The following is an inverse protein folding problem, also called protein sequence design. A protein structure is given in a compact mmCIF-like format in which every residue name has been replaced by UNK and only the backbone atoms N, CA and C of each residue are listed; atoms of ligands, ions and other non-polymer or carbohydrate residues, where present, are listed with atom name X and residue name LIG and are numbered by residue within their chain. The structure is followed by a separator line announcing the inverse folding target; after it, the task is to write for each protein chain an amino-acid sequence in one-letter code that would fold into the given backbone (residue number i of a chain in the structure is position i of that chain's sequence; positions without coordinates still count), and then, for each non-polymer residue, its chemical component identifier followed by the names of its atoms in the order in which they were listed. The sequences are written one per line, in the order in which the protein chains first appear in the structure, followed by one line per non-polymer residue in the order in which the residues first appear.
data_IF_965375581638
#
_entry.id   IF_965375581638
#
_cell.length_a   1.000
_cell.length_b   1.000
_cell.length_c   1.000
_cell.angle_alpha   90.00
_cell.angle_beta   90.00
_cell.angle_gamma   90.00
#
_symmetry.space_group_name_H-M   'P 1'
#
loop_
_entity.id
_entity.type
_entity.pdbx_description
1 polymer ?
#
# COMPACT_ATOMS: atom_id res chain seq x y z
N UNK A 1 5.58 7.72 -22.02
CA UNK A 1 6.55 6.31 -21.65
C UNK A 1 5.09 5.82 -21.09
N UNK A 2 5.21 6.14 -19.74
CA UNK A 2 4.49 5.55 -18.66
C UNK A 2 3.24 5.22 -19.04
N UNK A 3 2.67 5.49 -19.79
CA UNK A 3 0.85 5.37 -20.25
C UNK A 3 1.17 4.42 -21.03
N UNK A 4 1.95 4.38 -22.39
CA UNK A 4 2.34 3.16 -23.17
C UNK A 4 3.06 1.80 -22.38
N UNK A 5 3.57 2.15 -21.37
CA UNK A 5 4.25 0.91 -20.66
C UNK A 5 2.41 0.20 -19.89
N UNK A 6 2.13 1.13 -19.07
CA UNK A 6 0.70 0.25 -18.13
C UNK A 6 -0.22 -0.06 -19.00
N UNK A 7 -0.80 0.95 -20.01
CA UNK A 7 -1.71 0.95 -21.07
C UNK A 7 -1.52 -0.27 -21.81
N UNK A 8 -0.80 -0.39 -22.23
CA UNK A 8 0.13 -1.22 -24.12
C UNK A 8 0.51 -2.37 -23.92
N UNK A 9 1.39 -1.91 -22.50
CA UNK A 9 2.75 -3.45 -22.50
C UNK A 9 3.86 -3.37 -23.36
N UNK A 10 4.21 -1.91 -23.88
CA UNK A 10 5.22 -1.29 -24.42
C UNK A 10 6.37 -1.64 -23.67
N UNK A 11 7.14 -3.13 -25.09
CA UNK A 11 8.62 -2.86 -24.19
C UNK A 11 9.27 -2.47 -24.85
N UNK A 12 9.41 -1.44 -25.71
CA UNK A 12 10.06 -0.53 -26.34
C UNK A 12 10.52 0.90 -24.90
N UNK A 13 9.16 0.97 -24.54
CA UNK A 13 9.00 2.23 -23.42
C UNK A 13 9.70 1.24 -21.97
N UNK A 14 9.30 0.05 -21.84
CA UNK A 14 10.22 -0.43 -20.46
C UNK A 14 11.55 -0.36 -21.27
N UNK A 15 12.01 -0.77 -21.54
CA UNK A 15 13.46 -0.32 -22.14
C UNK A 15 14.21 1.42 -22.32
N UNK A 16 12.92 1.97 -22.43
CA UNK A 16 13.64 3.42 -22.62
C UNK A 16 13.64 4.19 -21.27
N UNK A 17 12.77 3.45 -20.60
CA UNK A 17 12.40 3.96 -19.05
C UNK A 17 13.62 3.16 -18.19
N UNK A 18 14.03 2.34 -18.61
CA UNK A 18 15.03 1.50 -17.98
C UNK A 18 16.75 2.04 -18.23
N UNK A 19 16.90 2.43 -20.23
CA UNK A 19 17.64 3.36 -20.16
C UNK A 19 17.78 4.88 -19.10
N UNK A 20 16.99 5.44 -19.60
CA UNK A 20 16.98 6.57 -18.64
C UNK A 20 17.12 6.78 -17.46
N UNK A 21 16.54 6.08 -16.49
CA UNK A 21 16.32 5.92 -15.12
C UNK A 21 17.88 4.94 -14.57
N UNK A 22 18.20 4.31 -15.12
CA UNK A 22 19.17 3.59 -15.05
C UNK A 22 20.30 3.48 -15.31
N UNK A 23 20.46 4.33 -16.28
CA UNK A 23 21.34 4.75 -17.58
C UNK A 23 22.01 3.67 -18.07
N UNK A 24 21.50 2.32 -18.08
CA UNK A 24 21.62 1.43 -18.81
C UNK A 24 20.47 0.35 -18.06
N UNK A 25 20.21 -0.47 -18.98
CA UNK A 25 18.97 -1.70 -18.63
C UNK A 25 19.83 -2.59 -17.16
N UNK A 26 21.15 -2.86 -17.28
CA UNK A 26 21.10 -3.83 -16.26
C UNK A 26 21.61 -3.32 -14.68
N UNK A 27 21.65 -1.80 -15.06
CA UNK A 27 21.38 -1.13 -13.62
C UNK A 27 20.35 -0.78 -12.50
N UNK A 28 19.48 -0.86 -13.88
CA UNK A 28 17.47 -0.84 -13.68
C UNK A 28 17.37 -2.11 -13.35
N UNK A 29 17.78 -3.31 -13.97
CA UNK A 29 17.63 -4.62 -12.92
C UNK A 29 18.01 -4.74 -11.63
N UNK A 30 18.93 -4.26 -11.26
CA UNK A 30 19.90 -4.05 -10.22
C UNK A 30 19.43 -3.16 -9.01
N UNK A 31 18.31 -2.09 -9.88
CA UNK A 31 17.36 -1.24 -8.88
C UNK A 31 16.36 -2.02 -8.42
N UNK A 32 15.64 -2.60 -9.65
CA UNK A 32 14.25 -3.38 -9.48
C UNK A 32 14.43 -4.33 -8.32
N UNK A 33 15.77 -5.45 -8.25
CA UNK A 33 15.87 -6.26 -7.25
C UNK A 33 16.02 -5.39 -6.05
N UNK A 34 16.59 -4.75 -5.52
CA UNK A 34 16.94 -3.94 -4.57
C UNK A 34 15.03 -2.92 -4.15
N UNK A 35 14.81 -2.56 -5.01
CA UNK A 35 13.18 -2.50 -4.63
C UNK A 35 12.36 -3.68 -4.21
N UNK A 36 12.66 -4.93 -4.81
CA UNK A 36 12.02 -5.71 -4.18
C UNK A 36 12.38 -6.43 -2.61
N UNK A 37 13.49 -6.16 -2.34
CA UNK A 37 14.18 -6.61 -1.15
C UNK A 37 13.98 -5.50 -0.38
N UNK A 38 13.11 -4.00 -0.77
CA UNK A 38 12.77 -3.15 0.56
C UNK A 38 11.59 -3.38 0.81
N UNK A 39 10.53 -3.61 -0.23
CA UNK A 39 9.08 -3.68 0.04
C UNK A 39 8.95 -5.32 0.54
N UNK A 40 9.64 -6.31 0.25
CA UNK A 40 9.79 -7.47 1.25
C UNK A 40 9.59 -8.41 0.39
N UNK A 41 9.37 -8.71 -0.75
CA UNK A 41 9.34 -9.59 -1.14
C UNK A 41 10.63 -10.67 -1.65
N UNK A 42 10.18 -11.77 -1.28
CA UNK A 42 11.23 -12.62 -0.59
C UNK A 42 11.45 -13.59 -1.34
N UNK A 43 10.34 -14.16 -2.59
CA UNK A 43 10.37 -14.83 -3.80
C UNK A 43 10.10 -14.44 -5.48
N UNK A 44 11.06 -13.14 -5.35
CA UNK A 44 10.89 -12.53 -6.62
C UNK A 44 12.63 -12.43 -6.92
N UNK A 45 12.81 -12.02 -8.25
CA UNK A 45 13.77 -11.90 -8.90
C UNK A 45 13.41 -11.34 -10.71
N UNK A 46 14.10 -10.33 -10.70
CA UNK A 46 13.81 -9.62 -12.13
C UNK A 46 15.27 -9.53 -13.08
N UNK A 47 14.83 -9.78 -14.00
CA UNK A 47 16.20 -10.04 -14.96
C UNK A 47 16.17 -9.14 -16.14
N UNK A 48 15.26 -8.52 -16.41
CA UNK A 48 14.74 -7.30 -17.48
C UNK A 48 13.88 -6.94 -16.86
N UNK A 49 13.34 -5.25 -17.85
CA UNK A 49 12.20 -4.64 -17.38
C UNK A 49 11.11 -5.02 -18.41
N UNK A 50 10.91 -5.65 -19.44
CA UNK A 50 9.80 -6.25 -20.01
C UNK A 50 9.02 -7.08 -19.99
N UNK A 51 9.33 -8.08 -19.02
CA UNK A 51 9.31 -9.21 -18.78
C UNK A 51 8.91 -10.19 -19.60
N UNK A 52 9.99 -9.90 -20.60
CA UNK A 52 9.71 -10.87 -21.72
C UNK A 52 10.89 -12.26 -21.11
N UNK A 53 10.55 -13.21 -21.42
CA UNK A 53 11.32 -14.44 -21.64
C UNK A 53 12.66 -14.47 -22.76
N UNK A 54 13.72 -14.46 -22.28
CA UNK A 54 14.71 -14.95 -23.13
C UNK A 54 15.46 -16.18 -23.15
N UNK A 55 15.69 -17.34 -24.18
CA UNK A 55 16.43 -18.14 -23.68
C UNK A 55 15.92 -18.71 -22.37
N UNK A 56 14.25 -19.20 -22.59
CA UNK A 56 14.03 -20.11 -20.87
C UNK A 56 14.08 -18.90 -20.03
N UNK A 57 15.30 -17.86 -19.49
CA UNK A 57 15.41 -17.22 -18.25
C UNK A 57 14.35 -15.96 -18.65
N UNK A 58 13.15 -15.56 -17.26
CA UNK A 58 12.70 -14.50 -17.48
C UNK A 58 12.46 -14.26 -16.01
N UNK A 59 11.72 -12.93 -15.39
CA UNK A 59 11.50 -12.64 -14.48
C UNK A 59 10.32 -13.83 -13.40
N UNK A 60 10.46 -13.79 -12.37
CA UNK A 60 10.02 -14.56 -11.37
C UNK A 60 9.15 -14.11 -10.16
N UNK A 61 8.13 -14.35 -9.74
CA UNK A 61 7.59 -13.67 -8.29
C UNK A 61 6.38 -14.95 -7.89
N UNK A 62 6.01 -14.02 -7.35
CA UNK A 62 4.40 -15.18 -6.04
C UNK A 62 3.69 -13.90 -6.46
N UNK A 63 2.00 -14.29 -6.30
CA UNK A 63 1.10 -13.74 -6.08
C UNK A 63 1.38 -13.08 -4.92
N UNK A 64 1.87 -13.34 -3.30
CA UNK A 64 1.52 -12.46 -2.64
C UNK A 64 2.89 -11.67 -3.05
N UNK A 65 4.10 -11.52 -3.32
CA UNK A 65 5.68 -10.70 -3.91
C UNK A 65 4.85 -9.45 -4.63
N UNK A 66 3.85 -10.04 -5.53
CA UNK A 66 3.47 -9.20 -6.80
C UNK A 66 2.39 -8.25 -5.98
N UNK A 67 1.56 -8.46 -4.80
CA UNK A 67 0.49 -7.91 -4.16
C UNK A 67 1.34 -6.95 -2.87
N UNK A 68 2.29 -7.36 -2.38
CA UNK A 68 3.18 -6.37 -1.50
C UNK A 68 3.82 -4.84 -2.48
N UNK A 69 4.11 -5.21 -4.27
CA UNK A 69 5.09 -4.80 -4.65
C UNK A 69 3.65 -3.70 -4.90
N UNK A 70 2.20 -4.24 -5.30
CA UNK A 70 1.28 -3.70 -5.40
C UNK A 70 0.87 -2.39 -4.68
N UNK A 71 0.69 -3.00 -3.70
CA UNK A 71 0.68 -1.99 -1.91
C UNK A 71 1.45 -0.75 -2.36
N UNK A 72 2.32 -0.86 -2.46
CA UNK A 72 3.99 -0.16 -2.65
C UNK A 72 3.41 0.96 -3.28
N UNK A 73 3.48 0.78 -4.47
CA UNK A 73 3.15 1.13 -5.98
C UNK A 73 1.29 1.89 -5.80
N UNK A 74 0.76 1.86 -5.04
CA UNK A 74 -0.40 2.24 -4.51
C UNK A 74 -0.19 3.34 -3.93
N UNK A 75 0.42 3.62 -3.37
CA UNK A 75 0.96 4.65 -2.34
C UNK A 75 1.11 6.21 -3.28
N UNK A 76 1.58 5.77 -4.30
CA UNK A 76 2.13 7.11 -5.08
C UNK A 76 0.60 6.92 -6.22
N UNK A 77 0.15 8.87 -6.34
CA UNK A 77 -0.64 9.28 -6.78
C UNK A 77 -0.98 9.08 -7.76
N UNK A 78 0.75 9.26 -8.86
CA UNK A 78 0.79 9.47 -10.34
C UNK A 78 0.65 7.83 -10.77
N UNK A 79 1.24 6.80 -9.83
CA UNK A 79 0.91 5.43 -10.59
C UNK A 79 -0.88 5.45 -10.42
N UNK A 80 -1.04 5.86 -9.45
CA UNK A 80 -2.73 5.49 -9.39
C UNK A 80 -3.55 6.32 -10.33
N UNK A 81 -3.42 7.37 -11.08
CA UNK A 81 -4.08 8.35 -12.05
C UNK A 81 -3.65 6.99 -13.56
N UNK A 82 -2.59 6.76 -13.55
CA UNK A 82 -1.66 5.67 -14.60
C UNK A 82 -2.67 4.89 -14.83
N UNK A 83 -2.52 3.59 -13.66
CA UNK A 83 -3.10 2.34 -13.52
C UNK A 83 -4.68 2.29 -14.11
N UNK A 84 -5.60 3.27 -13.27
CA UNK A 84 -7.01 3.31 -13.71
C UNK A 84 -7.35 3.98 -15.02
N UNK A 85 -6.60 4.49 -15.26
CA UNK A 85 -6.79 5.32 -17.24
C UNK A 85 -7.31 4.57 -17.83
N UNK A 86 -8.22 4.56 -18.38
CA UNK A 86 -9.42 3.56 -19.28
C UNK A 86 -8.79 3.96 -20.85
N UNK A 87 -8.19 4.99 -21.24
CA UNK A 87 -8.08 5.60 -22.66
C UNK A 87 -7.33 6.99 -22.70
N UNK A 88 -6.16 6.68 -23.28
CA UNK A 88 -4.72 8.03 -22.95
C UNK A 88 -4.67 8.47 -24.58
N UNK A 89 -4.97 9.68 -24.93
CA UNK A 89 -4.02 10.00 -26.05
C UNK A 89 -2.71 10.91 -26.21
N UNK A 90 -2.01 9.91 -26.63
CA UNK A 90 -0.42 10.36 -26.69
C UNK A 90 -0.21 11.11 -28.28
N UNK A 91 0.41 12.48 -27.99
CA UNK A 91 0.93 13.21 -29.14
C UNK A 91 2.36 13.36 -29.38
N UNK A 92 2.63 13.04 -30.74
CA UNK A 92 4.55 13.19 -30.82
C UNK A 92 4.04 14.47 -32.06
N UNK A 93 5.04 14.86 -32.28
CA UNK A 93 5.55 15.65 -33.57
C UNK A 93 5.22 15.08 -35.46
N UNK A 94 4.88 13.73 -34.89
CA UNK A 94 4.39 13.05 -35.95
C UNK A 94 3.21 12.34 -36.30
N UNK A 95 3.12 12.09 -35.12
CA UNK A 95 1.37 10.72 -35.00
C UNK A 95 0.85 11.27 -33.61
N UNK A 96 -0.65 10.89 -33.89
CA UNK A 96 -1.23 10.84 -32.42
C UNK A 96 -1.82 9.13 -32.23
N UNK A 97 -1.54 8.80 -31.18
CA UNK A 97 -1.55 7.66 -30.32
C UNK A 97 -3.21 7.51 -29.26
N UNK A 98 -3.92 7.01 -29.71
CA UNK A 98 -5.06 6.66 -28.66
C UNK A 98 -4.70 5.37 -27.98
N UNK A 99 -4.44 4.90 -26.68
CA UNK A 99 -4.10 3.95 -25.92
C UNK A 99 -5.45 3.48 -25.31
N UNK A 100 -5.73 2.28 -25.49
CA UNK A 100 -6.42 2.07 -24.61
C UNK A 100 -6.19 0.88 -23.94
N UNK A 101 -6.35 1.03 -21.91
CA UNK A 101 -5.75 -0.29 -21.07
C UNK A 101 -6.42 -1.38 -21.67
N UNK A 102 -5.50 -2.50 -21.54
CA UNK A 102 -5.64 -3.77 -21.63
C UNK A 102 -6.60 -4.59 -20.32
N UNK A 103 -6.58 -3.77 -19.50
CA UNK A 103 -7.15 -3.95 -18.30
C UNK A 103 -8.65 -4.18 -18.32
N UNK A 104 -9.71 -5.47 -18.63
CA UNK A 104 -10.59 -4.79 -18.76
C UNK A 104 -11.86 -4.91 -17.71
N UNK A 105 -11.03 -4.99 -16.43
CA UNK A 105 -12.02 -5.22 -15.41
C UNK A 105 -12.28 -3.71 -14.69
N UNK A 106 -11.16 -2.84 -15.71
CA UNK A 106 -11.68 -1.41 -15.19
C UNK A 106 -13.11 -0.56 -15.30
N UNK A 107 -13.94 -1.92 -16.24
CA UNK A 107 -15.33 -1.02 -16.34
C UNK A 107 -16.31 -1.57 -15.41
N UNK A 108 -15.71 -1.93 -14.29
CA UNK A 108 -16.31 -2.16 -13.01
C UNK A 108 -16.12 -1.19 -12.24
N UNK A 109 -17.35 -0.40 -11.56
CA UNK A 109 -16.68 1.23 -10.63
C UNK A 109 -16.40 0.62 -9.45
N UNK A 110 -15.77 -0.09 -8.80
CA UNK A 110 -15.23 -0.48 -7.72
C UNK A 110 -13.50 -0.90 -8.16
N UNK A 111 -13.37 -1.05 -9.35
CA UNK A 111 -11.90 -1.33 -10.01
C UNK A 111 -10.87 -0.15 -9.92
N UNK A 112 -10.07 0.04 -9.17
CA UNK A 112 -9.08 1.30 -9.25
C UNK A 112 -7.84 1.31 -9.92
N UNK A 113 -7.33 0.01 -10.57
CA UNK A 113 -6.34 -0.49 -11.33
C UNK A 113 -5.59 -1.61 -11.53
N UNK A 114 -4.89 -1.54 -12.10
CA UNK A 114 -4.01 -3.44 -12.19
C UNK A 114 -2.92 -2.94 -13.84
N UNK A 115 -2.48 -4.17 -14.06
CA UNK A 115 -2.06 -4.84 -15.11
C UNK A 115 -1.76 -6.01 -15.45
N UNK A 116 -2.36 -6.38 -16.65
CA UNK A 116 -2.21 -7.53 -17.18
C UNK A 116 -0.82 -7.71 -17.62
N UNK A 117 -0.20 -9.35 -17.97
CA UNK A 117 0.84 -9.62 -18.21
C UNK A 117 0.28 -11.09 -19.41
N UNK A 118 1.45 -11.61 -19.97
CA UNK A 118 1.46 -12.28 -20.70
C UNK A 118 2.84 -12.99 -21.15
N UNK A 119 3.32 -14.14 -20.88
CA UNK A 119 4.34 -14.89 -21.55
C UNK A 119 4.12 -16.18 -21.76
N UNK A 120 4.97 -16.94 -22.89
CA UNK A 120 4.71 -18.27 -23.35
C UNK A 120 4.70 -19.31 -21.55
N UNK A 121 5.65 -18.90 -20.96
CA UNK A 121 6.00 -19.60 -19.81
C UNK A 121 5.13 -19.40 -18.63
N UNK A 122 4.78 -18.30 -18.24
CA UNK A 122 4.09 -18.00 -17.23
C UNK A 122 2.25 -17.84 -17.34
N UNK A 123 2.03 -17.51 -18.59
CA UNK A 123 0.75 -17.84 -19.75
C UNK A 123 0.27 -16.24 -18.69
N UNK A 124 -1.25 -16.31 -19.31
CA UNK A 124 -1.89 -15.22 -18.03
C UNK A 124 -1.86 -14.92 -17.45
N UNK A 125 -1.46 -13.38 -16.02
CA UNK A 125 -1.47 -12.76 -15.47
C UNK A 125 -1.53 -11.73 -14.88
N UNK A 126 -2.50 -11.98 -14.18
CA UNK A 126 -3.02 -10.32 -13.73
C UNK A 126 -2.78 -9.69 -12.28
N UNK A 127 -2.47 -8.36 -12.13
CA UNK A 127 -3.06 -7.79 -10.99
C UNK A 127 -4.29 -7.03 -11.16
N UNK A 128 -4.91 -6.46 -9.84
CA UNK A 128 -5.90 -5.26 -10.43
C UNK A 128 -6.14 -5.06 -8.54
N UNK A 129 -6.57 -3.92 -8.93
CA UNK A 129 -6.91 -3.26 -7.28
C UNK A 129 -8.31 -2.53 -7.18
N UNK A 130 -8.96 -2.70 -6.04
CA UNK A 130 -10.25 -2.42 -6.13
C UNK A 130 -10.32 -1.52 -4.23
N UNK A 131 -11.61 -0.82 -4.83
CA UNK A 131 -12.15 0.07 -3.23
C UNK A 131 -13.22 0.01 -3.52
N UNK A 132 -13.70 -0.46 -2.18
CA UNK A 132 -15.25 -0.54 -1.95
C UNK A 132 -15.25 -0.11 -0.32
N UNK A 133 -16.61 0.74 0.18
CA UNK A 133 -16.74 0.65 1.40
C UNK A 133 -15.43 1.45 2.27
N UNK A 134 -14.54 2.25 1.91
CA UNK A 134 -13.46 2.32 2.33
C UNK A 134 -12.11 1.33 2.90
N UNK A 135 -12.46 0.24 2.22
CA UNK A 135 -11.25 -0.93 2.05
C UNK A 135 -10.49 -0.89 0.23
N UNK A 136 -9.64 -1.20 0.72
CA UNK A 136 -8.57 -1.37 -0.26
C UNK A 136 -8.36 -2.94 -0.27
N UNK A 137 -8.07 -3.32 -1.58
CA UNK A 137 -7.89 -5.00 -1.73
C UNK A 137 -7.22 -4.87 -3.01
N UNK A 138 -6.03 -5.72 -3.11
CA UNK A 138 -5.76 -6.40 -4.03
C UNK A 138 -5.87 -7.93 -4.50
N UNK A 139 -5.98 -8.10 -5.63
CA UNK A 139 -5.63 -9.65 -6.46
C UNK A 139 -4.67 -9.32 -7.61
N UNK A 140 -4.37 -10.56 -7.14
CA UNK A 140 -2.87 -10.83 -7.48
C UNK A 140 -3.43 -12.37 -8.65
N UNK A 141 -3.66 -12.80 -9.85
CA UNK A 141 -3.29 -14.01 -10.42
C UNK A 141 -1.93 -14.68 -11.13
N UNK A 142 -1.52 -15.59 -11.44
CA UNK A 142 -0.11 -16.05 -12.21
C UNK A 142 -1.01 -17.05 -12.47
N UNK A 143 -1.08 -17.66 -13.95
CA UNK A 143 -1.18 -18.44 -14.90
C UNK A 143 -2.50 -18.88 -14.95
N UNK A 144 -3.58 -18.24 -14.71
CA UNK A 144 -4.93 -17.98 -14.48
C UNK A 144 -5.67 -17.61 -15.59
N UNK A 145 -6.36 -19.16 -16.60
CA UNK A 145 -6.68 -18.58 -17.92
C UNK A 145 -8.14 -17.98 -18.18
N UNK A 146 -8.90 -18.15 -16.49
CA UNK A 146 -9.93 -17.48 -16.15
C UNK A 146 -9.73 -16.05 -15.20
N UNK A 147 -8.58 -15.39 -15.48
CA UNK A 147 -8.25 -14.56 -14.61
C UNK A 147 -8.99 -13.59 -14.26
N UNK A 148 -10.29 -12.86 -15.09
CA UNK A 148 -11.02 -11.80 -15.11
C UNK A 148 -12.01 -12.57 -14.23
N UNK A 149 -12.74 -13.83 -14.22
CA UNK A 149 -13.73 -14.08 -13.84
C UNK A 149 -13.14 -14.35 -12.06
N UNK A 150 -11.99 -14.99 -12.06
CA UNK A 150 -11.15 -15.22 -10.53
C UNK A 150 -11.22 -14.20 -9.76
N UNK A 151 -10.57 -12.72 -10.16
CA UNK A 151 -10.33 -11.28 -9.83
C UNK A 151 -11.83 -10.99 -9.27
N UNK A 152 -12.97 -10.76 -10.07
CA UNK A 152 -14.34 -10.77 -9.66
C UNK A 152 -15.36 -11.26 -8.49
N UNK A 153 -14.92 -12.64 -8.77
CA UNK A 153 -15.35 -13.48 -7.44
C UNK A 153 -14.68 -13.24 -6.23
N UNK A 154 -13.48 -13.22 -6.90
CA UNK A 154 -12.32 -12.88 -5.04
C UNK A 154 -12.67 -11.40 -4.54
N UNK A 155 -12.97 -10.04 -5.36
CA UNK A 155 -13.52 -9.04 -5.00
C UNK A 155 -14.59 -9.22 -4.20
N UNK A 156 -16.21 -9.89 -4.76
CA UNK A 156 -17.49 -9.82 -4.55
C UNK A 156 -17.22 -10.86 -3.02
N UNK A 157 -16.71 -11.86 -2.84
CA UNK A 157 -15.96 -12.55 -1.53
C UNK A 157 -15.88 -12.08 -0.43
N UNK A 158 -15.10 -11.23 -1.08
CA UNK A 158 -14.30 -10.32 0.13
C UNK A 158 -14.63 -8.87 0.26
N UNK A 159 -15.83 -8.64 -0.23
CA UNK A 159 -16.49 -7.22 0.18
C UNK A 159 -17.90 -8.03 0.65
N UNK A 160 -18.06 -9.32 0.42
CA UNK A 160 -18.90 -10.23 1.32
C UNK A 160 -18.83 -10.11 2.87
N UNK A 161 -17.47 -10.48 3.36
CA UNK A 161 -16.97 -11.22 4.53
C UNK A 161 -16.18 -10.09 5.34
N UNK A 162 -15.55 -9.23 4.40
CA UNK A 162 -15.03 -8.15 4.85
C UNK A 162 -15.83 -6.62 5.60
N UNK A 163 -15.94 -5.99 6.56
CA UNK A 163 -16.00 -4.94 6.85
C UNK A 163 -15.03 -3.75 7.01
N UNK A 164 -14.85 -2.82 7.25
CA UNK A 164 -13.73 -1.89 7.89
C UNK A 164 -14.15 -1.57 9.24
N UNK A 165 -13.56 -2.11 10.11
CA UNK A 165 -14.02 -1.99 11.85
C UNK A 165 -13.41 -0.25 12.14
N UNK A 166 -13.29 0.42 13.19
CA UNK A 166 -12.72 1.44 13.45
C UNK A 166 -12.21 0.50 14.73
N UNK A 167 -10.95 0.21 14.78
CA UNK A 167 -10.16 -0.31 15.74
C UNK A 167 -9.30 0.43 17.03
N UNK A 168 -9.05 1.68 16.50
CA UNK A 168 -8.52 2.40 17.22
C UNK A 168 -9.22 3.90 16.77
N UNK A 169 -9.65 4.64 18.09
CA UNK A 169 -10.22 6.33 17.40
C UNK A 169 -9.28 7.46 18.07
N UNK A 170 -9.31 8.43 17.50
CA UNK A 170 -8.77 9.51 17.91
C UNK A 170 -9.26 9.99 19.14
N UNK A 171 -10.54 10.22 18.75
CA UNK A 171 -11.27 10.78 19.84
C UNK A 171 -11.58 10.25 20.92
N UNK A 172 -11.66 8.90 21.39
CA UNK A 172 -11.71 7.88 22.48
C UNK A 172 -10.53 7.03 22.37
N UNK A 173 -9.30 7.95 22.18
CA UNK A 173 -8.24 6.89 22.29
C UNK A 173 -7.24 7.47 24.35
N UNK A 174 -7.43 5.84 24.86
CA UNK A 174 -6.92 6.30 26.41
C UNK A 174 -6.07 4.92 26.48
N UNK A 175 -5.16 5.12 27.20
CA UNK A 175 -4.62 3.51 27.72
C UNK A 175 -4.42 4.02 29.21
N UNK A 176 -5.29 2.86 29.70
CA UNK A 176 -5.83 3.03 31.73
C UNK A 176 -4.94 2.98 32.29
N UNK A 177 -4.32 2.56 31.97
CA UNK A 177 -2.65 1.82 32.88
C UNK A 177 -1.70 2.90 33.02
N UNK A 178 -1.45 3.73 31.92
CA UNK A 178 -0.19 4.74 31.93
C UNK A 178 -0.90 6.18 32.96
N UNK A 179 -0.19 6.27 33.76
CA UNK A 179 -0.52 7.65 34.87
C UNK A 179 0.71 8.69 34.52
N UNK A 180 1.92 8.44 33.71
CA UNK A 180 2.68 8.97 33.97
C UNK A 180 2.87 10.45 32.83
N UNK A 181 1.72 10.27 31.80
CA UNK A 181 1.72 11.77 30.69
C UNK A 181 0.04 11.86 30.93
N UNK A 182 0.30 13.06 31.02
CA UNK A 182 -1.44 13.75 31.32
C UNK A 182 -2.21 13.82 30.23
N UNK A 183 -1.51 13.56 28.71
CA UNK A 183 -2.80 12.75 28.14
C UNK A 183 -1.67 12.21 26.32
N UNK A 184 -2.57 11.14 26.49
CA UNK A 184 -2.15 10.08 25.26
C UNK A 184 -3.19 10.70 23.97
N UNK A 185 -2.38 10.73 23.29
CA UNK A 185 -3.82 10.86 21.84
C UNK A 185 -2.60 9.87 20.11
N UNK A 186 -3.83 9.96 19.46
CA UNK A 186 -3.29 8.90 17.94
C UNK A 186 -3.37 10.39 16.88
N UNK A 187 -2.53 10.77 16.33
CA UNK A 187 -3.01 11.80 15.01
C UNK A 187 -4.63 11.10 14.18
N UNK A 188 -4.77 10.31 13.90
CA UNK A 188 -5.92 9.51 13.00
C UNK A 188 -6.21 8.12 13.86
N UNK A 189 -7.83 7.87 13.50
CA UNK A 189 -8.46 6.79 13.51
C UNK A 189 -8.00 5.64 12.57
N UNK A 190 -7.73 4.44 13.16
CA UNK A 190 -7.11 3.31 12.60
C UNK A 190 -8.64 2.39 12.03
N UNK A 191 -8.80 2.37 10.79
CA UNK A 191 -9.70 1.25 10.36
C UNK A 191 -8.71 0.23 9.79
N UNK A 192 -9.52 -1.06 9.79
CA UNK A 192 -8.82 -2.12 9.42
C UNK A 192 -10.49 -2.95 8.79
N UNK A 193 -9.79 -3.71 7.48
CA UNK A 193 -10.56 -4.41 6.93
C UNK A 193 -10.72 -5.79 7.26
N UNK A 194 -11.33 -6.69 8.26
CA UNK A 194 -11.72 -7.43 8.78
C UNK A 194 -13.05 -8.38 8.59
N UNK A 195 -12.64 -9.57 8.95
CA UNK A 195 -14.18 -10.35 8.81
C UNK A 195 -14.49 -10.17 10.87
N UNK A 196 -15.84 -10.92 11.01
CA UNK A 196 -16.48 -10.59 11.81
C UNK A 196 -15.65 -11.56 13.11
N UNK A 197 -15.16 -12.33 12.71
CA UNK A 197 -14.29 -13.70 13.72
C UNK A 197 -12.85 -12.57 14.02
N UNK A 198 -12.07 -12.10 13.01
CA UNK A 198 -11.10 -11.38 13.44
C UNK A 198 -11.42 -10.07 13.95
N UNK A 199 -11.87 -9.78 14.00
CA UNK A 199 -12.47 -8.34 14.55
C UNK A 199 -12.74 -8.70 15.94
N UNK A 200 -12.91 -9.99 16.40
CA UNK A 200 -12.97 -10.22 17.68
C UNK A 200 -11.80 -10.91 18.66
N UNK A 201 -11.14 -11.20 17.80
CA UNK A 201 -9.71 -11.75 18.19
C UNK A 201 -8.65 -10.34 17.92
N UNK A 202 -8.61 -9.54 17.84
CA UNK A 202 -8.13 -7.92 17.76
C UNK A 202 -7.46 -8.24 19.04
N UNK A 203 -5.96 -8.30 19.43
CA UNK A 203 -4.81 -7.81 20.64
C UNK A 203 -4.27 -6.29 20.50
N UNK A 204 -4.41 -5.29 21.16
CA UNK A 204 -4.01 -3.93 20.99
C UNK A 204 -2.85 -4.01 22.56
N UNK A 205 -1.50 -4.04 21.99
CA UNK A 205 -0.59 -3.64 22.94
C UNK A 205 -0.03 -2.36 22.68
N UNK A 206 0.16 -1.15 23.60
CA UNK A 206 0.94 0.00 24.05
C UNK A 206 2.11 -0.28 24.37
N UNK A 207 3.12 -0.07 24.11
CA UNK A 207 4.60 0.04 24.45
C UNK A 207 5.23 2.01 24.26
N UNK A 208 4.93 2.47 25.64
CA UNK A 208 5.81 3.95 26.04
C UNK A 208 6.97 3.54 26.75
N UNK A 209 7.80 4.87 25.88
CA UNK A 209 9.00 5.27 26.34
C UNK A 209 9.00 6.62 27.40
N UNK A 210 9.81 6.92 28.86
CA UNK A 210 9.46 7.88 29.75
C UNK A 210 9.92 8.83 29.12
N UNK A 211 9.50 10.46 28.40
CA UNK A 211 10.44 11.11 28.20
C UNK A 211 10.25 12.15 28.93
N UNK A 212 10.99 13.22 29.95
CA UNK A 212 10.84 14.15 30.59
C UNK A 212 9.97 15.64 30.15
N UNK A 213 10.79 15.79 29.01
CA UNK A 213 10.23 16.86 28.34
C UNK A 213 9.22 16.67 27.33
N UNK A 214 7.66 16.33 27.06
CA UNK A 214 6.87 16.30 26.10
C UNK A 214 6.30 16.99 25.68
N UNK A 215 5.38 17.60 24.79
CA UNK A 215 4.37 18.30 24.42
C UNK A 215 4.57 18.08 22.56
N UNK A 216 3.13 17.57 22.42
CA UNK A 216 3.33 17.01 20.71
C UNK A 216 4.15 15.52 20.53
N UNK A 217 4.70 15.43 21.52
CA UNK A 217 6.05 14.77 21.36
C UNK A 217 5.46 12.65 21.31
N UNK A 218 5.97 12.12 20.08
CA UNK A 218 6.11 10.59 20.20
C UNK A 218 6.55 10.42 21.19
N UNK A 219 6.11 9.43 21.92
CA UNK A 219 6.44 8.44 23.16
C UNK A 219 6.15 7.05 23.47
N UNK A 220 5.50 6.64 21.83
CA UNK A 220 5.36 5.29 21.90
C UNK A 220 4.51 4.47 21.05
N UNK A 221 4.44 3.43 20.62
CA UNK A 221 3.53 2.75 19.61
C UNK A 221 2.61 1.98 20.45
N UNK A 222 1.08 1.75 19.74
CA UNK A 222 0.19 0.85 19.59
C UNK A 222 0.25 -0.31 18.93
N UNK A 223 0.63 -1.38 19.32
CA UNK A 223 0.85 -2.82 18.29
C UNK A 223 -0.39 -3.53 18.42
N UNK A 224 -1.07 -3.53 16.99
CA UNK A 224 -2.23 -4.12 16.57
C UNK A 224 -1.75 -5.43 15.93
N UNK A 225 -1.99 -6.38 16.78
CA UNK A 225 -1.99 -8.04 16.76
C UNK A 225 -3.77 -8.63 16.16
N UNK A 226 -3.31 -9.74 15.16
CA UNK A 226 -4.73 -10.79 14.75
C UNK A 226 -3.53 -11.70 14.83
N UNK A 227 -4.24 -12.85 16.08
CA UNK A 227 -3.85 -13.71 16.68
C UNK A 227 -2.01 -13.50 16.86
N UNK A 228 -0.90 -14.28 16.46
CA UNK A 228 0.22 -13.57 16.62
C UNK A 228 0.96 -12.48 16.35
N UNK A 229 0.52 -12.37 14.59
CA UNK A 229 0.58 -11.81 13.73
C UNK A 229 0.58 -10.27 13.98
N UNK A 230 1.57 -8.99 14.40
CA UNK A 230 1.82 -7.61 13.84
C UNK A 230 1.28 -7.53 12.81
N UNK A 231 -0.20 -6.74 13.23
CA UNK A 231 -0.62 -6.30 11.70
C UNK A 231 -0.37 -4.68 11.73
N UNK A 232 -0.26 -3.91 12.61
CA UNK A 232 -0.45 -2.87 12.37
C UNK A 232 0.24 -2.00 13.74
N UNK A 233 0.93 -0.74 13.73
CA UNK A 233 1.59 0.32 14.28
C UNK A 233 1.38 1.22 14.47
N UNK A 234 0.99 1.78 15.31
CA UNK A 234 0.26 3.31 15.41
C UNK A 234 0.95 4.14 16.47
N UNK A 235 1.61 4.94 15.84
CA UNK A 235 2.22 6.12 16.75
C UNK A 235 1.47 6.41 17.83
N UNK A 236 1.72 6.86 19.15
CA UNK A 236 1.51 7.72 20.23
C UNK A 236 2.12 8.70 20.73
N UNK A 237 1.35 9.65 20.86
CA UNK A 237 1.76 11.21 21.16
C UNK A 237 1.30 11.20 22.41
N UNK A 238 1.42 12.53 23.13
CA UNK A 238 1.85 12.58 24.45
C UNK A 238 1.93 14.46 24.82
N UNK A 239 0.82 14.53 24.76
CA UNK A 239 0.68 16.60 25.07
C UNK A 239 0.49 16.78 26.63
N UNK A 240 0.87 17.83 27.34
CA UNK A 240 0.70 18.41 28.56
C UNK A 240 -0.23 19.37 28.40
N UNK A 241 -1.32 19.20 29.95
CA UNK A 241 -2.58 19.63 29.94
C UNK A 241 -1.68 21.09 30.25
N UNK A 242 -2.43 22.00 29.52
CA UNK A 242 -2.30 23.60 29.91
C UNK A 242 -2.42 24.28 31.40
N UNK A 243 -3.57 23.53 31.99
CA UNK A 243 -4.06 24.11 32.94
C UNK A 243 -3.31 23.60 34.43
N UNK A 244 -2.58 23.10 34.19
CA UNK A 244 -1.61 22.13 35.26
C UNK A 244 -0.66 23.79 35.52
N UNK A 245 -0.18 23.87 34.32
CA UNK A 245 0.91 24.71 34.22
C UNK A 245 0.98 26.17 34.71
N UNK A 246 -0.71 26.37 34.92
CA UNK A 246 -0.99 28.06 35.67
C UNK A 246 -1.14 27.93 37.30
N UNK A 247 -1.09 26.58 37.51
CA UNK A 247 -1.49 26.44 39.11
C UNK A 247 0.37 27.43 39.67
N UNK A 248 1.06 26.71 39.10
CA UNK A 248 2.55 26.57 39.91
C UNK A 248 3.09 28.21 39.45
N UNK A 249 2.84 29.05 38.61
CA UNK A 249 3.25 29.81 38.21
C UNK A 249 2.02 30.90 38.35
N UNK A 250 1.06 30.45 39.31
CA UNK A 250 0.27 32.05 39.66
C UNK A 250 1.11 32.21 41.24
N UNK A 251 1.52 30.89 41.72
CA UNK A 251 1.96 30.78 43.03
C UNK A 251 3.75 31.71 43.40
N UNK A 252 4.45 31.71 42.41
CA UNK A 252 5.84 32.07 41.88
C UNK A 252 5.59 33.30 41.83
N UNK A 253 4.25 34.38 41.52
CA UNK A 253 4.14 35.12 40.86
C UNK A 253 3.33 36.21 42.00
N UNK A 254 2.97 35.76 43.53
CA UNK A 254 2.67 36.21 44.66
C UNK A 254 4.07 36.17 45.95
N UNK A 255 5.30 35.95 45.38
CA UNK A 255 6.22 35.81 45.75
C UNK A 255 7.45 37.21 45.05
N UNK A 256 7.15 37.84 44.40
CA UNK A 256 7.78 39.23 43.90
C UNK A 256 7.67 40.39 44.57
#
# INVERSE_FOLDING_TARGET
LLYGLMLRSGNDAALMIADYVGGDVDNFVLMMNKKAKEVGMKNTKFVNPSGLDKNGIGNYSTSYDMALLTRYAMQNDIYREIVKTKSYVAKSNLKTYVWKNKNKLLNYKYITGGKTGFTENARRTLVSTATYDGMNFIVVTIRDSDDWNTHLDLYESAFKNYKNYLVLSKKNYNVLEDKYYDNLYIKNDLYIPLTKSEATSLISHVKLERIRNYDNTLVGHNYIYLRDKKIYDMPVYAKKNKDKVTFWSKIKGLFR
#
